data_IF_072223720976
#
_entry.id   IF_072223720976
#
_cell.length_a   1.000
_cell.length_b   1.000
_cell.length_c   1.000
_cell.angle_alpha   90.00
_cell.angle_beta   90.00
_cell.angle_gamma   90.00
#
_symmetry.space_group_name_H-M   'P 1'
#
loop_
_entity.id
_entity.type
_entity.pdbx_description
1 polymer ?
#
# COMPACT_ATOMS: atom_id res chain seq x y z
N UNK A 1 -50.62 -49.73 11.30
CA UNK A 1 -49.40 -48.38 11.78
C UNK A 1 -49.03 -47.64 10.68
N UNK A 2 -50.03 -46.00 10.40
CA UNK A 2 -49.43 -45.56 9.80
C UNK A 2 -48.57 -44.35 10.21
N UNK A 3 -48.17 -43.66 8.56
CA UNK A 3 -47.48 -42.79 8.75
C UNK A 3 -45.96 -42.50 9.76
N UNK A 4 -45.16 -41.89 9.03
CA UNK A 4 -44.74 -40.93 7.78
C UNK A 4 -44.33 -39.39 8.33
N UNK A 5 -43.29 -39.78 9.47
CA UNK A 5 -42.11 -38.11 9.47
C UNK A 5 -41.53 -37.95 8.79
N UNK A 6 -41.77 -37.38 7.68
CA UNK A 6 -40.71 -36.42 6.75
C UNK A 6 -40.98 -35.29 7.32
N UNK A 7 -39.93 -35.01 8.15
CA UNK A 7 -39.27 -33.34 8.46
C UNK A 7 -38.11 -33.99 9.59
N UNK A 8 -36.83 -33.31 9.03
CA UNK A 8 -36.53 -31.83 8.75
C UNK A 8 -35.16 -32.34 8.10
N UNK A 9 -34.77 -32.44 6.79
CA UNK A 9 -32.63 -32.40 6.60
C UNK A 9 -33.08 -30.58 6.18
N UNK A 10 -32.54 -29.87 7.24
CA UNK A 10 -32.51 -29.10 7.49
C UNK A 10 -31.08 -28.94 6.31
N UNK A 11 -31.37 -28.22 5.17
CA UNK A 11 -30.40 -28.04 3.70
C UNK A 11 -29.58 -27.00 3.79
N UNK A 12 -28.36 -27.70 4.73
CA UNK A 12 -27.11 -26.95 4.79
C UNK A 12 -27.16 -26.45 3.74
N UNK A 13 -27.31 -25.26 3.39
CA UNK A 13 -27.07 -24.76 2.26
C UNK A 13 -25.76 -23.91 2.02
N UNK A 14 -24.80 -24.93 1.03
CA UNK A 14 -23.36 -24.75 0.69
C UNK A 14 -23.70 -23.03 0.38
N UNK A 15 -22.99 -22.14 1.15
CA UNK A 15 -22.97 -20.80 1.29
C UNK A 15 -21.34 -20.85 0.62
N UNK A 16 -21.56 -20.39 -0.57
CA UNK A 16 -19.72 -20.20 -1.09
C UNK A 16 -19.32 -19.21 -1.19
N UNK A 17 -17.99 -19.42 -0.61
CA UNK A 17 -17.43 -18.47 0.34
C UNK A 17 -17.49 -17.24 -0.40
N UNK A 18 -17.53 -16.62 -1.61
CA UNK A 18 -17.76 -15.31 -2.16
C UNK A 18 -19.24 -14.65 -1.49
N UNK A 19 -20.46 -15.58 -1.84
CA UNK A 19 -21.27 -15.06 -0.84
C UNK A 19 -21.40 -14.74 0.58
N UNK A 20 -20.87 -15.66 1.50
CA UNK A 20 -20.07 -15.61 3.04
C UNK A 20 -19.44 -13.96 2.72
N UNK A 21 -18.13 -14.04 1.86
CA UNK A 21 -17.60 -12.63 1.89
C UNK A 21 -17.97 -11.03 1.77
N UNK A 22 -19.57 -11.45 0.52
CA UNK A 22 -20.33 -10.12 0.75
C UNK A 22 -20.79 -9.65 1.71
N UNK A 23 -21.58 -10.89 2.51
CA UNK A 23 -22.42 -10.72 3.45
C UNK A 23 -21.40 -9.94 4.66
N UNK A 24 -20.08 -11.17 5.21
CA UNK A 24 -19.68 -10.16 5.79
C UNK A 24 -18.47 -9.25 5.86
N UNK A 25 -18.57 -8.85 4.42
CA UNK A 25 -18.17 -7.42 4.35
C UNK A 25 -18.29 -5.91 5.03
N UNK A 26 -19.55 -6.36 4.97
CA UNK A 26 -20.53 -5.03 5.81
C UNK A 26 -20.50 -4.98 7.03
N UNK A 27 -20.40 -5.84 7.75
CA UNK A 27 -20.49 -6.31 9.50
C UNK A 27 -19.15 -5.93 9.88
N UNK A 28 -18.17 -6.14 9.16
CA UNK A 28 -16.79 -6.34 9.25
C UNK A 28 -16.18 -5.00 8.92
N UNK A 29 -16.50 -4.21 7.88
CA UNK A 29 -16.01 -2.71 7.81
C UNK A 29 -16.76 -1.79 8.82
N UNK A 30 -17.91 -1.96 9.63
CA UNK A 30 -18.59 -1.73 10.34
C UNK A 30 -17.15 -1.71 12.16
N UNK A 31 -16.89 -2.96 11.76
CA UNK A 31 -16.19 -3.17 12.85
C UNK A 31 -15.33 -2.65 13.27
N UNK A 32 -14.40 -2.43 12.13
CA UNK A 32 -12.96 -2.10 11.66
C UNK A 32 -13.02 -0.51 12.12
N UNK A 33 -14.04 -0.03 11.76
CA UNK A 33 -14.16 1.54 11.63
C UNK A 33 -14.96 2.17 13.32
N UNK A 34 -14.88 1.01 13.62
CA UNK A 34 -15.89 1.31 15.41
C UNK A 34 -14.78 1.09 16.71
N UNK A 35 -14.47 2.71 17.02
CA UNK A 35 -13.73 3.07 18.83
C UNK A 35 -12.58 1.55 19.14
N UNK A 36 -11.73 2.20 19.51
CA UNK A 36 -10.34 1.25 19.93
C UNK A 36 -10.81 0.22 21.03
N UNK A 37 -11.96 0.47 21.68
CA UNK A 37 -12.32 -0.47 22.77
C UNK A 37 -12.65 -1.78 22.17
N UNK A 38 -12.83 -2.04 21.31
CA UNK A 38 -13.54 -3.30 20.53
C UNK A 38 -12.10 -4.17 19.83
N UNK A 39 -11.03 -3.88 20.51
CA UNK A 39 -10.07 -4.93 20.04
C UNK A 39 -10.42 -6.40 19.51
N UNK A 40 -11.34 -6.83 20.82
CA UNK A 40 -11.32 -8.49 19.87
C UNK A 40 -12.54 -8.76 19.16
N UNK A 41 -13.67 -7.55 18.63
CA UNK A 41 -14.38 -7.84 18.07
C UNK A 41 -13.71 -7.67 16.52
N UNK A 42 -12.85 -6.82 16.67
CA UNK A 42 -11.66 -6.11 15.69
C UNK A 42 -10.89 -7.62 15.48
N UNK A 43 -10.43 -8.52 16.20
CA UNK A 43 -9.57 -9.47 16.14
C UNK A 43 -9.96 -10.43 15.36
N UNK A 44 -11.26 -10.93 15.94
CA UNK A 44 -12.34 -11.77 15.32
C UNK A 44 -12.67 -11.27 14.20
N UNK A 45 -12.95 -10.21 13.90
CA UNK A 45 -13.52 -9.67 12.41
C UNK A 45 -12.57 -9.59 11.29
N UNK A 46 -10.94 -9.67 11.57
CA UNK A 46 -9.95 -9.62 10.46
C UNK A 46 -9.76 -10.84 10.26
N UNK A 47 -9.74 -11.95 11.73
CA UNK A 47 -9.49 -13.53 11.42
C UNK A 47 -10.08 -14.27 10.59
N UNK A 48 -11.81 -13.60 10.67
CA UNK A 48 -13.13 -14.39 9.16
C UNK A 48 -13.07 -13.88 8.47
N UNK A 49 -12.54 -12.39 7.59
CA UNK A 49 -12.14 -12.04 6.48
C UNK A 49 -11.13 -12.66 5.68
N UNK A 50 -9.94 -12.66 6.79
CA UNK A 50 -8.69 -13.64 6.30
C UNK A 50 -8.96 -14.80 5.67
N UNK A 51 -9.59 -15.86 6.45
CA UNK A 51 -10.11 -17.51 6.06
C UNK A 51 -11.43 -17.12 5.29
N UNK A 52 -12.05 -16.42 4.98
CA UNK A 52 -12.76 -16.24 3.75
C UNK A 52 -12.30 -15.88 2.13
N UNK A 53 -11.50 -14.87 2.30
CA UNK A 53 -10.68 -14.16 1.65
C UNK A 53 -9.70 -15.54 1.09
N UNK A 54 -8.85 -16.19 2.17
CA UNK A 54 -8.02 -17.51 1.38
C UNK A 54 -8.95 -18.64 0.67
N UNK A 55 -10.16 -18.53 0.74
CA UNK A 55 -10.64 -19.37 -0.06
C UNK A 55 -11.61 -19.20 -1.21
N UNK A 56 -11.49 -17.73 -1.54
CA UNK A 56 -11.59 -17.42 -3.10
C UNK A 56 -10.68 -16.96 -3.70
N UNK A 57 -10.86 -17.54 -4.92
CA UNK A 57 -9.83 -17.26 -6.06
C UNK A 57 -9.45 -16.09 -6.52
N UNK A 58 -8.24 -15.93 -6.32
CA UNK A 58 -7.01 -14.59 -6.87
C UNK A 58 -8.22 -14.21 -8.77
N UNK A 59 -7.96 -13.11 -8.87
CA UNK A 59 -8.76 -12.55 -9.77
C UNK A 59 -9.77 -12.36 -10.03
N UNK A 60 -10.93 -12.75 -9.31
CA UNK A 60 -12.46 -12.73 -9.11
C UNK A 60 -13.19 -11.76 -9.03
N UNK A 61 -12.43 -10.72 -8.65
CA UNK A 61 -13.40 -9.39 -8.63
C UNK A 61 -13.05 -8.18 -9.17
N UNK A 62 -13.60 -7.71 -10.30
CA UNK A 62 -13.67 -6.70 -11.27
C UNK A 62 -13.98 -5.38 -11.06
N UNK A 63 -13.76 -4.33 -11.60
CA UNK A 63 -14.11 -3.13 -11.14
C UNK A 63 -15.16 -2.47 -10.53
N UNK A 64 -16.33 -3.11 -11.72
CA UNK A 64 -17.84 -3.40 -11.37
C UNK A 64 -18.03 -3.55 -9.97
N UNK A 65 -17.41 -4.89 -9.39
CA UNK A 65 -17.94 -5.27 -8.40
C UNK A 65 -17.25 -4.32 -6.92
N UNK A 66 -16.68 -3.07 -7.26
CA UNK A 66 -15.58 -2.40 -5.78
C UNK A 66 -16.66 -1.30 -5.43
N UNK A 67 -17.66 -1.33 -6.60
CA UNK A 67 -18.97 0.03 -6.20
C UNK A 67 -20.67 -0.65 -5.99
N UNK A 68 -20.26 -2.48 -5.95
CA UNK A 68 -21.56 -2.74 -6.39
C UNK A 68 -22.01 -3.08 -4.66
N UNK A 69 -23.02 -2.47 -4.38
CA UNK A 69 -23.57 -2.68 -2.76
C UNK A 69 -23.67 -4.17 -2.16
N UNK A 70 -22.94 -4.05 -1.17
CA UNK A 70 -22.46 -5.90 -0.80
C UNK A 70 -24.07 -5.74 0.13
N UNK A 71 -24.79 -4.44 0.77
CA UNK A 71 -25.89 -4.72 1.67
C UNK A 71 -26.68 -3.24 2.01
N UNK A 72 -28.00 -3.28 2.14
CA UNK A 72 -28.94 -2.61 2.13
C UNK A 72 -28.64 -1.12 2.59
N UNK A 73 -27.82 -1.05 3.24
CA UNK A 73 -27.17 0.78 4.17
C UNK A 73 -25.98 0.94 3.12
N UNK A 74 -26.01 0.40 1.66
CA UNK A 74 -24.99 0.72 0.65
C UNK A 74 -23.58 0.33 0.75
N UNK A 75 -22.99 0.06 2.18
CA UNK A 75 -21.75 -0.73 2.24
C UNK A 75 -21.12 -1.18 0.37
N UNK A 76 -20.05 -1.06 0.72
CA UNK A 76 -19.55 -1.43 -0.74
C UNK A 76 -17.88 -1.83 -0.25
N UNK A 77 -17.43 -2.56 -1.58
CA UNK A 77 -16.17 -3.68 -1.22
C UNK A 77 -15.13 -2.48 -0.81
N UNK A 78 -14.95 -0.77 -1.46
CA UNK A 78 -14.57 0.00 -0.84
C UNK A 78 -14.57 0.76 0.30
N UNK A 79 -15.59 0.44 0.75
CA UNK A 79 -16.05 0.42 2.43
C UNK A 79 -15.25 -0.36 3.37
N UNK A 80 -15.14 -1.31 2.58
CA UNK A 80 -13.93 -2.47 3.76
C UNK A 80 -13.04 -2.14 3.20
N UNK A 81 -12.26 -1.74 2.14
CA UNK A 81 -10.92 -1.58 1.97
C UNK A 81 -10.30 -0.26 2.27
N UNK A 82 -11.17 0.64 2.80
CA UNK A 82 -10.96 1.88 3.22
C UNK A 82 -10.93 1.40 4.76
N UNK A 83 -11.67 0.73 5.33
CA UNK A 83 -11.53 0.89 6.48
C UNK A 83 -10.80 -0.04 7.15
N UNK A 84 -9.97 -1.51 6.39
CA UNK A 84 -8.79 -2.41 6.76
C UNK A 84 -7.89 -1.39 6.48
N UNK A 85 -7.64 -0.63 5.40
CA UNK A 85 -6.80 0.48 5.27
C UNK A 85 -6.61 1.51 6.72
N UNK A 86 -7.32 1.99 7.15
CA UNK A 86 -7.48 3.01 8.44
C UNK A 86 -6.84 2.56 9.21
N UNK A 87 -7.37 0.67 9.78
CA UNK A 87 -7.38 0.03 10.93
C UNK A 87 -5.74 -0.63 10.71
N UNK A 88 -5.34 -0.75 9.91
CA UNK A 88 -3.61 -1.06 9.37
C UNK A 88 -3.01 -0.25 10.46
N UNK A 89 -3.38 1.00 9.90
CA UNK A 89 -2.43 2.35 10.02
C UNK A 89 -2.68 2.63 11.24
N UNK A 90 -3.69 2.91 11.87
CA UNK A 90 -4.04 3.83 13.16
C UNK A 90 -4.39 2.58 14.06
N UNK A 91 -4.47 1.50 14.41
CA UNK A 91 -4.40 0.47 15.68
C UNK A 91 -3.54 0.30 16.16
N UNK A 92 -3.84 0.78 17.49
CA UNK A 92 -3.07 0.87 18.39
C UNK A 92 -2.08 -0.10 18.80
N UNK A 93 -2.65 -1.71 18.57
CA UNK A 93 -2.11 -3.11 18.85
C UNK A 93 -1.52 -3.42 17.37
N UNK A 94 0.04 -3.32 17.74
CA UNK A 94 0.88 -3.81 16.05
C UNK A 94 0.69 -4.92 15.77
N UNK A 95 0.43 -6.33 16.35
CA UNK A 95 -0.09 -7.63 16.02
C UNK A 95 -1.37 -7.20 14.73
N UNK A 96 -2.00 -6.26 15.48
CA UNK A 96 -4.02 -6.52 14.76
C UNK A 96 -3.70 -5.34 13.47
N UNK A 97 -2.33 -4.84 13.64
CA UNK A 97 -2.12 -3.81 11.95
C UNK A 97 -1.55 -4.56 11.36
N UNK A 98 -0.74 -5.58 11.63
CA UNK A 98 0.01 -6.30 11.31
C UNK A 98 -0.67 -7.20 9.99
N UNK A 99 -1.60 -8.08 10.78
CA UNK A 99 -2.94 -9.03 10.53
C UNK A 99 -3.81 -8.01 9.69
N UNK A 100 -4.30 -6.73 9.54
CA UNK A 100 -5.39 -5.81 8.98
C UNK A 100 -4.33 -5.76 7.08
N UNK A 101 -2.88 -5.17 7.89
CA UNK A 101 -2.20 -5.48 6.44
C UNK A 101 -2.10 -6.28 5.39
N UNK A 102 -1.97 -7.53 6.26
CA UNK A 102 -1.95 -9.29 5.67
C UNK A 102 -3.84 -8.93 4.41
N UNK A 103 -4.79 -8.94 5.83
CA UNK A 103 -5.80 -8.90 5.09
C UNK A 103 -5.98 -7.64 3.78
N UNK A 104 -5.17 -6.33 3.90
CA UNK A 104 -5.40 -5.77 2.79
C UNK A 104 -4.80 -6.06 1.51
N UNK A 105 -3.54 -6.62 1.34
CA UNK A 105 -2.54 -7.13 -0.06
C UNK A 105 -3.75 -8.61 -0.24
N UNK A 106 -4.03 -9.51 0.40
CA UNK A 106 -5.04 -10.36 -0.30
C UNK A 106 -6.46 -9.54 -0.75
N UNK A 107 -6.75 -9.01 -0.03
CA UNK A 107 -7.97 -8.15 -1.08
C UNK A 107 -8.09 -7.51 -2.02
N UNK A 108 -7.20 -7.12 -2.07
CA UNK A 108 -5.66 -6.40 -3.59
C UNK A 108 -5.81 -7.58 -4.71
N UNK A 109 -5.28 -8.65 -4.03
CA UNK A 109 -5.15 -10.24 -4.74
C UNK A 109 -6.03 -10.65 -5.52
N UNK A 110 -7.29 -10.92 -4.55
CA UNK A 110 -8.60 -10.82 -5.09
C UNK A 110 -8.99 -10.54 -6.50
N UNK A 111 -9.17 -9.40 -6.48
CA UNK A 111 -9.27 -8.16 -7.65
C UNK A 111 -8.64 -8.73 -9.02
N UNK A 112 -9.30 -8.65 -9.68
CA UNK A 112 -8.61 -8.27 -11.48
C UNK A 112 -7.85 -7.10 -11.79
N UNK A 113 -7.13 -7.37 -12.56
CA UNK A 113 -5.82 -5.93 -12.92
C UNK A 113 -6.13 -4.88 -12.89
N UNK A 114 -7.29 -4.39 -13.30
CA UNK A 114 -8.03 -3.13 -13.55
C UNK A 114 -8.60 -2.45 -12.39
N UNK A 115 -9.50 -3.33 -11.48
CA UNK A 115 -9.48 -3.20 -9.97
C UNK A 115 -8.58 -2.79 -9.07
N UNK A 116 -7.14 -4.17 -9.06
CA UNK A 116 -6.20 -4.03 -8.52
C UNK A 116 -5.44 -3.00 -8.76
N UNK A 117 -5.53 -2.28 -9.78
CA UNK A 117 -4.32 -1.56 -10.57
C UNK A 117 -4.70 0.31 -9.61
N UNK A 118 -6.69 0.53 -9.83
CA UNK A 118 -7.50 1.28 -9.10
C UNK A 118 -6.87 1.72 -7.60
N UNK A 119 -7.12 0.34 -7.18
CA UNK A 119 -7.13 0.78 -5.72
C UNK A 119 -5.71 0.49 -5.04
N UNK A 120 -4.39 0.31 -5.66
CA UNK A 120 -3.31 0.52 -5.74
C UNK A 120 -3.17 2.34 -5.71
N UNK A 121 -3.71 2.55 -7.21
CA UNK A 121 -3.71 4.16 -6.87
C UNK A 121 -4.29 5.07 -5.79
N UNK A 122 -5.27 4.32 -5.29
CA UNK A 122 -6.32 4.88 -4.32
C UNK A 122 -5.00 5.07 -3.13
N UNK A 123 -4.64 3.98 -2.79
CA UNK A 123 -3.45 4.16 -1.76
C UNK A 123 -2.55 4.76 -1.56
N UNK A 124 -1.57 4.88 -3.31
CA UNK A 124 -0.84 6.10 -3.04
C UNK A 124 -0.91 7.50 -3.42
N UNK A 125 -2.45 7.54 -3.29
CA UNK A 125 -2.51 8.81 -3.86
C UNK A 125 -3.51 10.00 -3.04
N UNK A 126 -4.79 9.09 -2.17
CA UNK A 126 -5.66 9.57 -1.27
C UNK A 126 -5.50 8.79 -0.07
N UNK A 127 -4.62 7.50 0.00
CA UNK A 127 -4.56 7.37 1.45
C UNK A 127 -3.71 8.73 2.36
N UNK A 128 -4.43 8.97 3.30
CA UNK A 128 -4.15 10.00 4.69
C UNK A 128 -2.62 9.46 5.29
N UNK A 129 -1.86 8.14 5.58
CA UNK A 129 -1.31 7.38 6.26
C UNK A 129 -0.18 7.67 4.83
N UNK A 130 1.01 8.15 5.34
CA UNK A 130 2.51 8.11 4.68
C UNK A 130 3.06 6.47 5.02
N UNK A 131 3.01 6.17 5.72
CA UNK A 131 3.24 4.88 6.46
C UNK A 131 2.82 3.47 5.82
N UNK A 132 1.55 3.99 5.24
CA UNK A 132 0.64 2.91 4.33
C UNK A 132 0.83 3.17 2.75
N UNK A 133 0.87 4.40 2.44
CA UNK A 133 1.92 4.79 0.99
C UNK A 133 2.61 4.18 0.97
N UNK A 134 3.92 4.11 1.73
CA UNK A 134 5.40 3.57 1.92
C UNK A 134 5.14 2.02 1.76
N UNK A 135 4.24 0.94 2.41
CA UNK A 135 3.69 0.01 2.31
C UNK A 135 3.03 -0.54 1.07
N UNK A 136 1.89 0.48 0.34
CA UNK A 136 1.70 -0.23 -0.28
C UNK A 136 2.55 -0.24 -1.96
N UNK A 137 3.72 0.71 -1.66
CA UNK A 137 5.02 0.52 -2.78
C UNK A 137 5.48 -1.17 -2.75
N UNK A 138 5.53 -1.64 -1.14
CA UNK A 138 5.26 -2.87 -1.67
C UNK A 138 4.78 -3.92 -2.29
N UNK A 139 3.47 -3.75 -1.89
CA UNK A 139 2.78 -4.43 -2.59
C UNK A 139 2.46 -4.11 -4.28
N UNK A 140 3.06 -3.17 -4.76
CA UNK A 140 3.20 -2.86 -5.99
C UNK A 140 4.41 -3.82 -6.39
N UNK A 141 5.46 -4.06 -6.16
CA UNK A 141 6.95 -4.43 -6.11
C UNK A 141 6.35 -6.06 -6.21
N UNK A 142 5.38 -6.64 -5.10
CA UNK A 142 5.26 -8.33 -5.16
C UNK A 142 4.45 -8.48 -6.59
N UNK A 143 3.48 -7.67 -6.94
CA UNK A 143 2.46 -7.55 -8.19
C UNK A 143 3.61 -7.78 -9.35
N UNK A 144 4.16 -6.72 -9.74
CA UNK A 144 4.78 -6.81 -10.46
C UNK A 144 6.03 -7.52 -10.46
N UNK A 145 6.74 -8.21 -9.70
CA UNK A 145 7.39 -9.41 -9.53
C UNK A 145 6.58 -10.98 -10.08
N UNK A 146 5.37 -10.67 -9.27
CA UNK A 146 4.66 -12.19 -10.16
C UNK A 146 4.23 -11.89 -11.45
N UNK A 147 3.67 -9.97 -11.97
CA UNK A 147 3.45 -10.54 -13.35
C UNK A 147 4.55 -10.62 -14.69
N UNK A 148 5.92 -9.88 -13.88
CA UNK A 148 7.19 -10.44 -14.88
C UNK A 148 7.16 -11.97 -14.78
N UNK A 149 7.27 -12.52 -13.81
CA UNK A 149 7.25 -14.10 -13.76
C UNK A 149 6.51 -15.07 -14.91
N UNK A 150 5.11 -14.70 -14.96
CA UNK A 150 4.28 -14.79 -15.67
C UNK A 150 4.29 -14.66 -16.70
N UNK A 151 5.05 -13.23 -17.70
CA UNK A 151 5.36 -12.92 -18.61
C UNK A 151 6.05 -13.74 -18.96
N UNK A 152 7.27 -14.04 -18.11
CA UNK A 152 8.51 -15.13 -18.84
C UNK A 152 8.13 -16.37 -19.03
N UNK A 153 7.63 -16.85 -18.02
CA UNK A 153 7.63 -18.29 -18.72
C UNK A 153 6.12 -18.62 -19.33
N UNK A 154 5.51 -17.15 -19.98
CA UNK A 154 4.20 -18.02 -21.16
C UNK A 154 5.22 -17.50 -22.24
N UNK A 155 4.68 -18.76 -22.78
CA UNK A 155 5.21 -19.24 -24.77
C UNK A 155 3.93 -18.36 -25.39
N UNK A 156 2.66 -17.87 -24.57
CA UNK A 156 1.57 -17.08 -25.31
C UNK A 156 1.74 -15.37 -25.06
N UNK A 157 1.35 -14.97 -25.64
CA UNK A 157 2.02 -13.56 -25.94
C UNK A 157 0.23 -13.09 -25.40
N UNK A 158 -1.16 -14.00 -25.36
CA UNK A 158 -2.17 -13.14 -24.96
C UNK A 158 -2.83 -13.47 -23.63
N UNK A 159 -1.78 -13.66 -22.42
CA UNK A 159 -2.00 -13.59 -20.98
C UNK A 159 -0.98 -12.89 -20.51
N UNK A 160 -0.08 -11.66 -20.98
CA UNK A 160 0.53 -10.41 -20.16
C UNK A 160 0.27 -10.27 -19.38
N UNK A 161 -0.03 -10.29 -18.13
CA UNK A 161 -0.99 -9.34 -16.57
C UNK A 161 -0.16 -8.13 -17.06
N UNK A 162 -1.43 -7.07 -16.61
CA UNK A 162 -0.89 -5.61 -16.97
C UNK A 162 -0.08 -5.27 -15.93
N UNK A 163 0.79 -6.02 -14.89
CA UNK A 163 1.65 -5.73 -14.10
C UNK A 163 2.85 -6.07 -15.03
N UNK A 164 3.11 -7.06 -16.41
CA UNK A 164 3.99 -7.15 -16.96
C UNK A 164 4.28 -6.08 -18.09
N UNK A 165 3.57 -4.98 -18.15
CA UNK A 165 3.27 -4.26 -19.16
C UNK A 165 4.15 -2.49 -18.70
N UNK A 166 4.43 -1.72 -19.67
CA UNK A 166 4.56 -0.31 -19.40
C UNK A 166 3.66 0.75 -18.79
N UNK A 167 2.06 0.09 -18.87
CA UNK A 167 1.15 0.86 -18.45
C UNK A 167 2.02 1.18 -16.55
N UNK A 168 2.38 0.11 -16.24
CA UNK A 168 3.10 0.36 -14.74
C UNK A 168 4.09 1.61 -14.61
N UNK A 169 5.05 1.58 -15.57
CA UNK A 169 5.66 2.85 -15.01
C UNK A 169 4.84 4.47 -15.47
N UNK A 170 3.71 4.47 -16.44
CA UNK A 170 2.81 5.65 -16.61
C UNK A 170 2.05 5.84 -15.41
N UNK A 171 1.64 4.75 -14.50
CA UNK A 171 0.77 4.94 -13.71
C UNK A 171 1.39 5.14 -12.16
N UNK A 172 2.51 4.32 -11.97
CA UNK A 172 3.29 4.58 -10.57
C UNK A 172 3.82 5.65 -10.78
N UNK A 173 5.20 5.51 -11.58
CA UNK A 173 6.09 6.20 -11.50
C UNK A 173 5.58 7.79 -10.97
N UNK A 174 4.34 8.53 -11.81
CA UNK A 174 4.88 9.99 -11.46
C UNK A 174 4.03 9.78 -10.02
N UNK A 175 3.82 8.60 -9.55
CA UNK A 175 2.83 8.37 -7.80
C UNK A 175 4.10 8.15 -6.73
N UNK A 176 5.15 7.37 -6.94
CA UNK A 176 6.12 6.95 -6.54
C UNK A 176 7.09 7.60 -6.39
N UNK A 177 7.95 7.92 -7.61
CA UNK A 177 8.75 8.68 -7.90
C UNK A 177 8.71 10.43 -8.16
N UNK A 178 7.55 10.55 -7.20
CA UNK A 178 6.94 12.38 -6.65
C UNK A 178 8.07 12.60 -5.77
N UNK A 179 9.44 13.36 -6.44
CA UNK A 179 9.62 13.61 -5.37
C UNK A 179 9.40 15.42 -5.81
N UNK A 180 8.60 15.77 -4.70
CA UNK A 180 7.86 16.84 -4.65
C UNK A 180 8.79 18.11 -4.28
N UNK A 181 8.64 19.06 -4.07
CA UNK A 181 9.52 20.02 -4.57
C UNK A 181 10.04 20.09 -3.24
N UNK A 182 11.46 20.63 -3.73
CA UNK A 182 13.36 20.61 -2.66
C UNK A 182 12.95 21.17 -1.51
N UNK A 183 12.17 22.18 -1.16
CA UNK A 183 11.76 22.65 0.27
C UNK A 183 11.52 21.74 1.09
N UNK A 184 10.77 20.18 0.88
CA UNK A 184 10.13 19.34 2.27
C UNK A 184 11.42 18.31 2.44
N UNK A 185 12.80 18.65 1.17
CA UNK A 185 13.90 17.96 1.83
C UNK A 185 14.80 19.33 2.37
N UNK A 186 14.22 20.41 2.53
CA UNK A 186 14.72 21.25 3.49
C UNK A 186 13.74 21.19 4.60
N UNK A 187 12.78 20.78 4.77
CA UNK A 187 12.21 20.61 6.17
C UNK A 187 12.53 19.68 7.05
N UNK A 188 13.24 19.12 7.92
CA UNK A 188 13.32 18.25 8.39
C UNK A 188 12.23 17.57 9.04
N UNK A 189 11.31 18.01 9.84
CA UNK A 189 9.66 17.53 10.50
C UNK A 189 9.28 16.66 8.62
N UNK A 190 9.34 17.01 7.81
CA UNK A 190 8.05 17.17 6.54
C UNK A 190 9.44 15.21 6.03
N UNK A 191 10.79 15.85 6.05
CA UNK A 191 11.67 14.64 5.68
C UNK A 191 11.14 13.61 6.35
N UNK A 192 11.67 13.94 7.22
CA UNK A 192 11.58 12.42 8.35
C UNK A 192 9.89 11.55 7.90
N UNK A 193 8.86 12.46 8.14
CA UNK A 193 7.45 11.51 7.79
C UNK A 193 7.55 10.99 6.65
N UNK A 194 7.92 11.95 5.23
CA UNK A 194 8.51 10.93 4.04
C UNK A 194 9.48 10.38 3.75
N UNK A 195 10.07 9.76 4.86
CA UNK A 195 11.60 9.49 4.46
C UNK A 195 11.61 7.86 4.15
N UNK A 196 10.65 6.98 4.71
CA UNK A 196 10.31 5.53 4.13
C UNK A 196 9.50 5.47 2.87
N UNK A 197 8.48 6.35 2.62
CA UNK A 197 8.14 6.79 1.30
C UNK A 197 9.14 6.85 0.32
N UNK A 198 9.90 7.96 0.22
CA UNK A 198 11.17 8.13 -0.55
C UNK A 198 11.99 6.67 -0.73
N UNK A 199 12.62 6.33 0.35
CA UNK A 199 13.13 4.97 0.45
C UNK A 199 12.55 3.72 -0.59
N UNK A 200 11.09 3.77 -0.28
CA UNK A 200 10.92 2.69 -0.73
C UNK A 200 10.73 2.98 -2.69
N UNK A 201 10.39 4.37 -2.73
CA UNK A 201 10.59 4.47 -4.41
C UNK A 201 11.38 4.17 -4.91
N UNK A 202 12.82 4.54 -3.95
CA UNK A 202 14.32 4.49 -4.55
C UNK A 202 14.30 2.80 -4.99
N UNK A 203 14.15 1.84 -3.78
CA UNK A 203 14.05 0.61 -3.53
C UNK A 203 13.19 -0.09 -5.16
N UNK A 204 12.09 0.57 -4.89
CA UNK A 204 11.44 0.30 -6.18
C UNK A 204 11.69 0.56 -7.95
N UNK A 205 12.51 1.70 -7.89
CA UNK A 205 13.13 1.80 -9.04
C UNK A 205 14.04 0.62 -9.45
N UNK A 206 14.96 0.70 -8.29
CA UNK A 206 16.32 -0.52 -8.30
C UNK A 206 15.28 -1.40 -8.48
N UNK A 207 14.41 -1.95 -7.84
CA UNK A 207 13.90 -3.02 -8.21
C UNK A 207 13.39 -3.19 -9.79
N UNK A 208 13.01 -2.56 -10.26
CA UNK A 208 12.42 -2.42 -11.90
C UNK A 208 14.08 -2.75 -12.29
N UNK A 209 15.25 -2.03 -12.43
CA UNK A 209 15.95 -2.58 -12.90
C UNK A 209 16.85 -3.29 -12.97
N UNK A 210 16.02 -4.16 -11.57
CA UNK A 210 17.46 -5.31 -11.48
C UNK A 210 16.39 -6.71 -11.94
N UNK A 211 15.12 -6.45 -12.20
CA UNK A 211 14.12 -7.35 -12.79
C UNK A 211 13.53 -7.34 -13.60
N UNK A 212 13.85 -6.56 -14.33
CA UNK A 212 12.99 -6.33 -15.61
C UNK A 212 14.55 -6.28 -16.95
N UNK A 213 14.91 -7.98 -16.78
CA UNK A 213 15.60 -8.53 -17.58
C UNK A 213 15.40 -8.11 -19.38
N UNK A 214 14.37 -8.59 -19.87
CA UNK A 214 13.91 -8.41 -21.13
C UNK A 214 13.39 -6.79 -21.50
N UNK A 215 13.54 -5.87 -20.57
CA UNK A 215 12.70 -4.22 -20.84
C UNK A 215 11.41 -4.48 -21.06
N UNK A 216 10.87 -4.98 -20.69
CA UNK A 216 9.23 -5.75 -21.09
C UNK A 216 8.81 -4.02 -20.73
N UNK A 217 9.23 -3.55 -19.51
CA UNK A 217 8.81 -2.18 -18.74
C UNK A 217 9.27 -1.14 -19.14
N UNK A 218 10.65 -1.03 -19.36
CA UNK A 218 11.28 0.08 -18.94
C UNK A 218 12.39 0.15 -20.14
N UNK A 219 12.26 1.49 -20.90
CA UNK A 219 13.35 1.85 -21.47
C UNK A 219 13.93 3.76 -20.72
N UNK A 220 13.58 3.02 -19.00
CA UNK A 220 13.48 4.57 -18.03
C UNK A 220 14.86 5.29 -18.06
N UNK A 221 15.74 4.88 -18.24
CA UNK A 221 16.71 5.69 -17.87
C UNK A 221 16.90 7.24 -18.05
N UNK A 222 16.40 7.66 -18.66
CA UNK A 222 16.38 9.46 -19.21
C UNK A 222 15.32 9.96 -18.59
N UNK A 223 14.02 9.94 -18.40
CA UNK A 223 12.99 10.70 -18.65
C UNK A 223 12.61 10.65 -16.49
N UNK A 224 13.12 9.74 -16.13
CA UNK A 224 13.23 10.02 -14.53
C UNK A 224 14.16 10.06 -13.81
N UNK A 225 15.50 9.69 -13.94
CA UNK A 225 16.72 9.17 -13.76
C UNK A 225 17.50 10.72 -13.29
N UNK A 226 17.06 11.94 -14.53
CA UNK A 226 18.01 12.88 -14.62
C UNK A 226 17.23 13.75 -13.55
N UNK A 227 16.25 13.78 -13.77
CA UNK A 227 15.25 15.08 -12.70
C UNK A 227 15.80 14.64 -11.59
N UNK A 228 15.21 13.02 -10.69
CA UNK A 228 15.79 12.74 -9.69
C UNK A 228 17.50 12.79 -9.22
N UNK A 229 18.22 12.51 -9.92
CA UNK A 229 19.37 13.05 -9.73
C UNK A 229 20.03 14.30 -9.49
N UNK A 230 19.29 15.11 -10.59
CA UNK A 230 19.26 16.72 -10.04
C UNK A 230 18.48 17.21 -9.18
N UNK A 231 17.57 16.76 -8.35
CA UNK A 231 17.02 16.89 -7.28
C UNK A 231 18.08 16.20 -6.11
N UNK A 232 18.46 15.27 -6.05
CA UNK A 232 19.31 14.66 -5.15
C UNK A 232 20.53 15.45 -4.99
N UNK A 233 21.28 15.80 -6.17
CA UNK A 233 22.68 17.00 -6.22
C UNK A 233 22.37 18.30 -5.53
N UNK A 234 20.51 18.88 -5.99
CA UNK A 234 20.34 20.05 -5.18
C UNK A 234 20.25 20.03 -3.47
N UNK A 235 19.84 18.44 -3.45
CA UNK A 235 19.86 18.25 -1.69
C UNK A 235 21.18 18.28 -1.18
N UNK A 236 21.75 17.35 -1.42
CA UNK A 236 23.29 17.53 -1.24
C UNK A 236 23.80 18.87 -1.14
N UNK A 237 23.80 19.71 -1.79
CA UNK A 237 24.34 20.92 -1.74
C UNK A 237 23.69 21.75 -1.13
N UNK A 238 22.43 21.82 -0.44
CA UNK A 238 21.39 22.44 0.47
C UNK A 238 21.63 21.54 1.62
N UNK A 239 21.98 20.75 1.91
CA UNK A 239 22.14 19.63 3.26
C UNK A 239 23.73 20.40 3.48
N UNK A 240 24.61 20.69 2.89
CA UNK A 240 25.95 21.08 2.50
C UNK A 240 25.75 22.22 3.47
N UNK A 241 25.30 22.81 2.81
CA UNK A 241 25.10 24.68 3.12
C UNK A 241 24.50 24.58 4.42
N UNK A 242 23.53 24.19 4.70
CA UNK A 242 23.00 24.03 6.33
C UNK A 242 24.33 23.34 7.28
N UNK A 243 25.06 22.29 6.96
CA UNK A 243 26.09 21.76 7.78
C UNK A 243 27.26 22.64 8.14
N UNK A 244 27.36 23.83 7.03
CA UNK A 244 28.34 24.70 6.80
C UNK A 244 28.08 25.65 8.02
N UNK A 245 26.80 25.93 7.80
CA UNK A 245 25.92 27.39 8.36
C UNK A 245 25.70 26.68 10.25
N UNK A 246 25.35 25.50 10.23
CA UNK A 246 25.71 24.85 11.36
C UNK A 246 27.33 24.85 12.15
N UNK A 247 28.00 24.26 11.52
CA UNK A 247 29.55 24.36 11.81
C UNK A 247 30.07 25.59 12.17
N UNK A 248 29.71 27.12 11.64
CA UNK A 248 29.93 28.33 11.54
C UNK A 248 29.07 28.94 13.13
N UNK A 249 28.04 28.42 13.77
CA UNK A 249 27.63 28.75 14.70
C UNK A 249 27.92 28.10 15.62
N UNK A 250 28.36 26.81 15.69
CA UNK A 250 29.23 26.00 16.58
C UNK A 250 30.57 26.98 17.17
N UNK A 251 31.46 27.29 15.92
CA UNK A 251 32.48 28.01 15.95
C UNK A 251 32.85 29.01 16.76
N UNK A 252 31.50 30.06 16.87
CA UNK A 252 31.56 31.27 16.95
C UNK A 252 30.66 30.90 18.41
N UNK A 253 29.96 29.95 18.66
CA UNK A 253 29.49 29.76 20.34
C UNK A 253 30.41 29.50 21.13
N UNK A 254 31.63 28.74 20.34
CA UNK A 254 32.93 27.97 21.92
C UNK A 254 33.77 28.80 21.71
N UNK A 255 34.12 29.96 20.36
CA UNK A 255 34.71 31.29 20.90
C UNK A 255 34.31 32.07 21.62
N UNK A 256 32.89 32.17 21.69
CA UNK A 256 32.07 32.71 22.76
C UNK A 256 32.81 32.41 24.45
N UNK A 257 32.31 30.96 24.13
CA UNK A 257 32.89 30.28 25.33
C UNK A 257 33.90 30.96 25.95
N UNK A 258 34.85 30.27 25.16
CA UNK A 258 36.42 30.07 25.71
C UNK A 258 36.87 31.78 25.94
N UNK A 259 35.75 33.17 24.97
CA UNK A 259 36.11 34.30 25.61
C UNK A 259 35.62 34.75 26.56
N UNK A 260 34.33 34.38 27.16
CA UNK A 260 33.64 34.37 28.55
C UNK A 260 34.62 33.54 29.55
N UNK A 261 35.74 32.26 29.45
CA UNK A 261 36.51 31.83 30.18
C UNK A 261 37.59 32.63 30.37
N UNK A 262 38.12 33.05 29.25
CA UNK A 262 39.64 33.66 29.73
C UNK A 262 39.46 35.31 30.10
N UNK A 263 38.50 35.97 30.22
CA UNK A 263 37.78 37.54 30.59
C UNK A 263 36.75 37.28 32.00
N UNK A 264 36.81 36.13 32.76
CA UNK A 264 35.88 36.14 33.73
C UNK A 264 37.32 35.15 34.45
#
# INVERSE_FOLDING_TARGET
MPQGDSSIEKSVIPLSPEWLFKNVASIASKNLSSDANELEIADKTLLVLLYLIERNEENTISSDHLEAKLSKDGTTIIHLYQAVTTFASTSPNEYLRFIAFQLLSRLIALCKDDARMFLLCELLTNCPFETMKSAAIGIIKENIAQGLNKAYESKYADKVSIFASRIIVDTFFPRILRFESPSILVNEKNFSEKHSFIMQGLNFYIFLLMRDKKNLISETNKEYINPMKMKCDIWINECGKKLQELSKHFQVYHLKKIYLIIYH
#
